data_IF_756241134144
#
_entry.id   IF_756241134144
#
_cell.length_a   1.000
_cell.length_b   1.000
_cell.length_c   1.000
_cell.angle_alpha   90.00
_cell.angle_beta   90.00
_cell.angle_gamma   90.00
#
_symmetry.space_group_name_H-M   'P 1'
#
loop_
_entity.id
_entity.type
_entity.pdbx_description
1 polymer ?
#
# COMPACT_ATOMS: atom_id res chain seq x y z
N UNK A 1 -7.54 -17.47 2.77
CA UNK A 1 -7.38 -19.20 2.62
C UNK A 1 -8.14 -19.63 1.29
N UNK A 2 -9.50 -19.55 1.50
CA UNK A 2 -10.56 -19.69 -0.07
C UNK A 2 -9.43 -19.75 -1.49
N UNK A 3 -9.56 -17.88 -1.17
CA UNK A 3 -8.96 -17.63 -2.40
C UNK A 3 -7.86 -17.75 -3.12
N UNK A 4 -6.79 -18.18 -2.20
CA UNK A 4 -5.63 -18.60 -2.70
C UNK A 4 -5.76 -19.81 -3.58
N UNK A 5 -6.57 -21.03 -3.12
CA UNK A 5 -7.17 -22.50 -3.54
C UNK A 5 -7.03 -21.79 -5.10
N UNK A 6 -8.24 -21.12 -4.96
CA UNK A 6 -8.53 -20.25 -6.48
C UNK A 6 -7.99 -19.91 -7.24
N UNK A 7 -6.81 -19.11 -7.01
CA UNK A 7 -5.53 -18.32 -7.46
C UNK A 7 -4.63 -19.53 -8.16
N UNK A 8 -4.48 -20.68 -7.56
CA UNK A 8 -3.40 -21.77 -7.22
C UNK A 8 -4.26 -22.80 -8.62
N UNK A 9 -5.27 -23.11 -8.35
CA UNK A 9 -6.19 -23.83 -9.59
C UNK A 9 -6.28 -22.69 -10.99
N UNK A 10 -6.21 -21.54 -10.97
CA UNK A 10 -6.40 -20.96 -12.64
C UNK A 10 -5.18 -19.52 -12.84
N UNK A 11 -4.10 -19.70 -12.22
CA UNK A 11 -2.86 -19.15 -12.96
C UNK A 11 -1.95 -20.44 -13.37
N UNK A 12 -1.51 -20.06 -14.01
CA UNK A 12 -0.03 -20.20 -14.95
C UNK A 12 0.79 -21.09 -13.99
N UNK A 13 1.41 -22.31 -13.88
CA UNK A 13 2.90 -22.58 -13.67
C UNK A 13 3.78 -21.75 -13.58
N UNK A 14 4.62 -20.67 -12.73
CA UNK A 14 5.19 -19.75 -12.34
C UNK A 14 4.56 -18.02 -12.89
N UNK A 15 3.53 -18.15 -12.34
CA UNK A 15 2.47 -17.15 -12.12
C UNK A 15 1.96 -16.76 -10.39
N UNK A 16 2.06 -15.71 -10.04
CA UNK A 16 1.70 -15.50 -8.25
C UNK A 16 0.86 -14.31 -8.57
N UNK A 17 0.04 -13.98 -7.61
CA UNK A 17 -0.89 -12.93 -7.59
C UNK A 17 -0.13 -11.93 -5.99
N UNK A 18 0.30 -10.45 -5.70
CA UNK A 18 0.15 -10.00 -4.38
C UNK A 18 -1.14 -9.66 -4.07
N UNK A 19 -1.29 -10.01 -2.81
CA UNK A 19 -2.91 -9.05 -2.44
C UNK A 19 -2.54 -8.39 -0.76
N UNK A 20 -2.82 -6.51 -0.86
CA UNK A 20 -3.18 -6.49 0.50
C UNK A 20 -4.93 -7.01 0.69
N UNK A 21 -5.21 -7.11 2.01
CA UNK A 21 -6.51 -6.72 1.91
C UNK A 21 -6.54 -6.22 3.45
N UNK A 22 -7.79 -5.13 3.18
CA UNK A 22 -8.44 -4.38 4.37
C UNK A 22 -9.84 -4.29 4.44
N UNK A 23 -10.09 -4.47 6.08
CA UNK A 23 -11.33 -4.89 6.23
C UNK A 23 -11.74 -3.17 7.16
N UNK A 24 -12.30 -2.12 7.08
CA UNK A 24 -12.25 -1.40 8.30
C UNK A 24 -14.14 -1.52 8.79
N UNK A 25 -13.79 -1.84 10.22
CA UNK A 25 -14.98 -1.70 10.96
C UNK A 25 -15.02 -0.45 11.56
N UNK A 26 -16.26 0.54 10.91
CA UNK A 26 -16.77 1.73 11.30
C UNK A 26 -16.75 1.88 12.73
N UNK A 27 -17.54 0.83 13.40
CA UNK A 27 -18.31 1.06 14.87
C UNK A 27 -17.41 1.35 15.63
N UNK A 28 -16.26 0.04 15.68
CA UNK A 28 -14.69 0.30 16.87
C UNK A 28 -13.46 0.89 16.34
N UNK A 29 -13.88 1.58 15.16
CA UNK A 29 -12.41 1.97 13.79
C UNK A 29 -11.23 1.19 14.15
N UNK A 30 -11.28 -0.08 13.40
CA UNK A 30 -10.27 -0.86 13.65
C UNK A 30 -10.30 -1.40 12.25
N UNK A 31 -9.34 -1.42 11.54
CA UNK A 31 -8.39 -2.45 10.31
C UNK A 31 -8.31 -3.40 10.58
N UNK A 32 -8.84 -4.35 9.71
CA UNK A 32 -8.32 -5.88 10.25
C UNK A 32 -7.77 -5.85 8.55
N UNK A 33 -6.26 -6.38 8.26
CA UNK A 33 -5.56 -6.52 7.52
C UNK A 33 -4.83 -8.17 6.96
N UNK A 34 -4.51 -8.44 5.94
CA UNK A 34 -3.50 -9.60 5.65
C UNK A 34 -3.00 -9.31 4.43
N UNK A 35 -1.79 -9.58 4.32
CA UNK A 35 -1.46 -9.25 3.18
C UNK A 35 -0.67 -11.04 2.75
N UNK A 36 -0.97 -10.95 1.53
CA UNK A 36 -0.06 -12.18 0.44
C UNK A 36 0.78 -11.32 -0.46
N UNK A 37 1.85 -11.30 0.01
CA UNK A 37 3.38 -10.41 -0.79
C UNK A 37 2.78 -9.45 -1.13
N UNK A 38 2.38 -9.07 -1.09
CA UNK A 38 2.34 -7.37 -1.26
C UNK A 38 3.26 -6.57 -0.78
N UNK A 39 3.62 -5.13 -1.29
CA UNK A 39 4.41 -4.00 -0.42
C UNK A 39 3.52 -3.61 0.70
N UNK A 40 4.46 -3.69 1.95
CA UNK A 40 3.60 -2.53 3.22
C UNK A 40 3.30 -1.49 2.90
N UNK A 41 2.03 -1.42 3.09
CA UNK A 41 1.36 -0.46 3.85
C UNK A 41 1.93 0.33 4.86
N UNK A 42 0.98 1.65 4.92
CA UNK A 42 1.91 2.66 6.17
C UNK A 42 0.35 3.27 6.62
N UNK A 43 0.83 3.47 7.85
CA UNK A 43 -0.46 4.47 8.62
C UNK A 43 0.16 5.57 9.55
N UNK A 44 0.01 7.05 8.31
CA UNK A 44 -0.04 7.97 9.15
C UNK A 44 -0.46 8.61 10.55
N UNK A 45 0.44 8.00 11.41
CA UNK A 45 -0.39 8.43 12.93
C UNK A 45 -0.41 10.28 12.83
N UNK A 46 -2.00 10.78 13.17
CA UNK A 46 -2.08 11.93 13.24
C UNK A 46 -1.67 13.57 14.34
N UNK A 47 -1.54 11.89 15.65
CA UNK A 47 -1.48 12.41 17.05
C UNK A 47 -0.05 12.85 16.87
N UNK A 48 1.15 11.57 16.22
CA UNK A 48 2.75 11.40 16.73
C UNK A 48 3.01 11.86 15.78
N UNK A 49 2.32 12.67 14.77
CA UNK A 49 2.91 12.94 13.43
C UNK A 49 4.29 11.66 12.71
N UNK A 50 3.94 10.99 12.64
CA UNK A 50 5.16 9.61 12.50
C UNK A 50 4.46 8.85 11.58
N UNK A 51 4.89 7.83 10.49
CA UNK A 51 4.46 7.02 10.24
C UNK A 51 4.88 5.60 10.54
N UNK A 52 3.88 4.47 10.64
CA UNK A 52 3.85 3.47 11.31
C UNK A 52 3.81 2.25 9.95
N UNK A 53 4.45 1.43 9.89
CA UNK A 53 4.55 0.58 8.53
C UNK A 53 3.87 -1.12 8.99
N UNK A 54 2.69 -0.99 8.17
CA UNK A 54 1.97 -2.06 8.48
C UNK A 54 2.09 -3.38 8.39
N UNK A 55 2.90 -4.03 9.35
CA UNK A 55 3.96 -5.33 9.63
C UNK A 55 3.43 -6.57 9.14
N UNK A 56 2.15 -6.70 8.61
CA UNK A 56 1.58 -8.00 8.07
C UNK A 56 2.06 -8.62 7.15
N UNK A 57 2.53 -9.72 7.31
CA UNK A 57 3.29 -10.24 6.02
C UNK A 57 2.57 -11.94 5.75
N UNK A 58 2.78 -11.97 4.55
CA UNK A 58 2.02 -13.37 3.92
C UNK A 58 3.02 -13.66 2.35
N UNK A 59 3.17 -14.96 2.19
CA UNK A 59 3.62 -15.55 0.96
C UNK A 59 2.28 -15.05 -0.36
N UNK A 60 2.92 -14.66 -1.15
CA UNK A 60 2.45 -14.18 -2.87
C UNK A 60 1.01 -15.71 -2.79
N UNK A 61 -0.01 -15.49 -3.25
CA UNK A 61 -1.29 -16.39 -4.00
C UNK A 61 -1.01 -17.30 -5.22
N UNK A 62 -1.12 -17.95 -4.69
CA UNK A 62 -0.98 -19.06 -6.13
C UNK A 62 0.25 -20.42 -6.27
N UNK A 63 1.07 -19.84 -5.14
CA UNK A 63 2.08 -20.99 -4.93
C UNK A 63 1.62 -21.93 -3.88
N UNK A 64 0.98 -22.13 -3.19
CA UNK A 64 0.91 -23.59 -2.59
C UNK A 64 -0.46 -22.77 -1.79
N UNK A 65 -2.03 -24.00 -2.04
CA UNK A 65 -2.97 -23.74 -0.91
C UNK A 65 -2.86 -24.05 0.62
N UNK A 66 -1.63 -24.48 0.61
CA UNK A 66 -1.18 -24.92 2.21
C UNK A 66 -1.05 -23.70 2.88
N UNK A 67 -0.56 -22.78 2.07
CA UNK A 67 -0.23 -21.45 3.08
C UNK A 67 -1.41 -20.51 4.24
N UNK A 68 -0.94 -20.31 5.20
CA UNK A 68 -1.32 -19.25 6.09
C UNK A 68 -1.45 -17.89 6.17
N UNK A 69 -2.54 -17.07 5.65
CA UNK A 69 -2.33 -15.82 6.34
C UNK A 69 -2.28 -15.14 7.33
N UNK A 70 -1.74 -14.32 7.85
CA UNK A 70 -1.65 -14.10 9.19
C UNK A 70 -2.69 -12.71 9.49
N UNK A 71 -3.33 -12.40 10.23
CA UNK A 71 -4.23 -10.96 10.20
C UNK A 71 -3.88 -10.54 11.41
N UNK A 72 -3.83 -9.05 10.92
CA UNK A 72 -3.28 -7.65 12.22
C UNK A 72 -4.42 -7.02 12.06
N UNK A 73 -4.74 -6.75 13.43
CA UNK A 73 -5.42 -5.62 13.75
C UNK A 73 -5.09 -4.28 14.11
N UNK A 74 -5.58 -3.00 13.84
CA UNK A 74 -4.93 -1.72 13.81
C UNK A 74 -6.12 -0.49 14.25
N UNK A 75 -6.16 -0.03 15.15
CA UNK A 75 -7.27 0.82 15.65
C UNK A 75 -6.41 1.95 14.52
N UNK A 76 -7.69 3.28 14.28
CA UNK A 76 -7.13 3.98 13.30
C UNK A 76 -8.17 5.14 14.33
N UNK A 77 -7.29 6.05 14.23
CA UNK A 77 -7.73 7.63 14.83
C UNK A 77 -8.01 8.32 14.87
N UNK A 78 -8.86 9.31 14.34
CA UNK A 78 -9.11 10.60 13.90
C UNK A 78 -7.95 11.43 12.66
N UNK A 79 -7.85 11.50 11.75
CA UNK A 79 -6.90 12.18 10.98
C UNK A 79 -5.57 11.36 11.02
N UNK A 80 -6.31 10.07 11.21
CA UNK A 80 -5.08 9.11 10.38
C UNK A 80 -4.84 8.59 8.89
N UNK A 81 -3.94 8.96 8.32
CA UNK A 81 -4.25 8.33 6.90
C UNK A 81 -3.34 6.68 6.86
N UNK A 82 -4.14 6.06 5.79
CA UNK A 82 -3.73 4.42 5.63
C UNK A 82 -3.58 4.83 4.12
N UNK A 83 -2.10 4.15 3.68
CA UNK A 83 -1.58 4.46 2.43
C UNK A 83 -0.79 2.90 2.29
N UNK A 84 -1.48 2.27 0.88
CA UNK A 84 -0.85 1.46 0.30
C UNK A 84 -0.39 1.75 -1.33
N UNK A 85 0.66 1.38 -1.57
CA UNK A 85 1.04 1.87 -2.90
C UNK A 85 1.45 0.18 -3.67
N UNK A 86 1.76 0.34 -4.81
CA UNK A 86 2.74 -0.68 -5.33
C UNK A 86 3.77 -0.46 -5.64
N UNK A 87 4.12 -1.30 -5.79
CA UNK A 87 5.54 -1.32 -6.59
C UNK A 87 6.25 -0.54 -7.70
N UNK A 88 5.52 -0.23 -8.57
CA UNK A 88 5.39 1.01 -9.72
C UNK A 88 5.51 2.25 -9.24
N UNK A 89 4.98 2.35 -7.80
CA UNK A 89 5.37 3.34 -7.08
C UNK A 89 6.75 3.89 -6.33
N UNK A 90 6.96 2.33 -5.76
CA UNK A 90 8.00 2.21 -4.24
C UNK A 90 9.04 1.96 -5.71
N UNK A 91 9.10 1.29 -6.84
CA UNK A 91 10.57 1.45 -7.64
C UNK A 91 10.31 2.12 -8.67
N UNK A 92 10.11 3.15 -8.83
CA UNK A 92 9.63 4.32 -9.55
C UNK A 92 11.15 4.93 -9.20
N UNK A 93 12.12 4.91 -10.80
CA UNK A 93 13.32 5.51 -10.66
C UNK A 93 12.71 6.62 -11.78
N UNK A 94 14.41 8.05 -11.38
CA UNK A 94 14.21 8.58 -12.36
C UNK A 94 14.90 8.21 -13.55
N UNK A 95 15.30 9.51 -14.09
CA UNK A 95 16.31 9.57 -15.72
C UNK A 95 17.90 8.97 -15.19
N UNK A 96 18.25 9.19 -14.06
CA UNK A 96 19.99 8.31 -13.39
C UNK A 96 19.16 7.10 -13.39
N UNK A 97 18.37 6.53 -13.33
CA UNK A 97 17.91 4.69 -12.48
C UNK A 97 18.20 4.69 -11.42
N UNK A 98 18.13 6.12 -10.49
CA UNK A 98 17.78 5.72 -9.00
C UNK A 98 16.67 6.07 -8.88
N UNK A 99 15.94 4.68 -7.96
CA UNK A 99 14.90 4.89 -7.32
C UNK A 99 14.26 6.09 -6.64
N UNK A 100 13.15 6.46 -6.60
CA UNK A 100 12.40 7.41 -6.20
C UNK A 100 12.43 7.50 -4.24
N UNK A 101 12.67 8.03 -3.81
CA UNK A 101 13.34 7.61 -2.39
C UNK A 101 11.91 7.24 -1.34
N UNK A 102 11.78 6.48 -1.00
CA UNK A 102 10.13 6.28 -0.01
C UNK A 102 9.73 7.08 1.33
N UNK A 103 11.13 7.20 1.47
CA UNK A 103 11.41 8.72 2.55
C UNK A 103 10.66 9.38 2.65
N UNK A 104 10.87 10.48 1.26
CA UNK A 104 10.86 11.62 0.63
C UNK A 104 9.65 11.35 0.41
N UNK A 105 8.78 10.55 -0.02
CA UNK A 105 7.28 10.06 -0.79
C UNK A 105 6.49 10.26 0.91
N UNK A 106 6.57 9.53 1.57
CA UNK A 106 6.22 9.81 2.82
C UNK A 106 6.16 11.15 3.58
N UNK A 107 7.10 11.83 3.24
CA UNK A 107 7.46 13.56 3.99
C UNK A 107 6.46 14.23 2.90
N UNK A 108 6.35 13.96 1.93
CA UNK A 108 5.65 14.58 1.10
C UNK A 108 3.86 14.88 1.48
N UNK A 109 3.81 13.33 1.21
CA UNK A 109 2.30 13.15 1.99
C UNK A 109 2.26 13.42 3.29
N UNK A 110 3.11 13.77 4.23
CA UNK A 110 2.93 14.57 5.56
C UNK A 110 2.66 15.80 5.13
N UNK A 111 3.76 16.29 4.54
CA UNK A 111 3.61 17.95 4.19
C UNK A 111 1.67 18.27 3.66
N UNK A 112 1.29 17.19 3.13
CA UNK A 112 0.00 17.45 2.36
C UNK A 112 -0.95 16.97 3.06
N UNK A 113 -0.71 16.51 4.64
CA UNK A 113 -1.92 15.99 5.29
C UNK A 113 -2.97 16.19 5.50
N UNK A 114 -3.45 17.87 5.22
CA UNK A 114 -4.41 18.23 5.82
C UNK A 114 -5.48 18.60 4.65
N UNK A 115 -4.71 18.13 3.33
CA UNK A 115 -5.12 18.08 1.83
C UNK A 115 -6.78 17.01 2.26
N UNK A 116 -7.86 16.91 1.35
CA UNK A 116 -8.56 15.58 1.08
C UNK A 116 -7.29 14.66 -0.15
N UNK A 117 -7.88 13.40 0.69
CA UNK A 117 -6.88 12.14 0.13
C UNK A 117 -6.85 12.31 -1.63
N UNK A 118 -7.90 12.63 -2.45
CA UNK A 118 -7.50 12.32 -3.59
C UNK A 118 -6.89 13.59 -4.33
N UNK A 119 -6.90 14.65 -3.53
CA UNK A 119 -5.86 16.24 -4.05
C UNK A 119 -4.16 15.13 -3.41
N UNK A 120 -3.96 14.59 -2.41
CA UNK A 120 -2.49 14.09 -2.23
C UNK A 120 -2.06 12.89 -3.07
N UNK A 121 -3.22 12.23 -3.45
CA UNK A 121 -2.82 11.60 -4.67
C UNK A 121 -2.50 11.93 -5.91
N UNK A 122 -3.60 13.05 -5.99
CA UNK A 122 -3.13 13.56 -7.52
C UNK A 122 -1.78 14.40 -7.56
N UNK A 123 -1.43 15.53 -6.46
CA UNK A 123 -0.22 15.41 -6.41
C UNK A 123 1.26 14.84 -6.14
N UNK A 124 1.08 13.96 -5.95
CA UNK A 124 1.96 12.15 -5.47
C UNK A 124 2.05 11.93 -7.08
N UNK A 125 1.05 11.64 -7.70
CA UNK A 125 1.05 10.61 -8.80
C UNK A 125 1.60 11.57 -9.98
N UNK A 126 1.56 13.26 -10.28
CA UNK A 126 1.79 14.38 -10.81
C UNK A 126 3.58 14.29 -10.48
N UNK A 127 3.88 14.50 -9.20
CA UNK A 127 5.57 14.34 -9.12
C UNK A 127 5.89 13.08 -8.95
N UNK A 128 5.56 11.94 -9.17
CA UNK A 128 6.36 10.71 -9.88
C UNK A 128 6.16 10.94 -11.74
N UNK A 129 5.46 11.62 -11.88
CA UNK A 129 5.37 11.45 -13.59
C UNK A 129 6.35 12.31 -13.96
N UNK A 130 6.83 13.45 -13.21
CA UNK A 130 7.73 14.44 -13.28
C UNK A 130 9.37 13.69 -12.94
N UNK A 131 9.35 12.76 -12.51
CA UNK A 131 10.97 12.71 -11.69
C UNK A 131 10.79 10.81 -12.77
N UNK A 132 10.07 10.40 -13.22
CA UNK A 132 10.28 9.21 -13.34
C UNK A 132 10.61 8.87 -14.71
N UNK A 133 11.60 8.08 -15.44
CA UNK A 133 12.28 7.92 -16.17
C UNK A 133 11.14 7.45 -17.69
N UNK A 134 10.66 8.20 -18.86
CA UNK A 134 9.32 7.68 -19.55
C UNK A 134 9.42 6.30 -19.96
N UNK A 135 10.89 5.77 -20.39
CA UNK A 135 11.00 4.85 -21.06
C UNK A 135 10.88 3.34 -19.61
N UNK A 136 10.61 3.34 -18.52
CA UNK A 136 10.70 2.40 -17.38
C UNK A 136 9.72 2.54 -16.78
N UNK A 137 8.64 3.05 -17.37
CA UNK A 137 7.12 2.91 -16.78
C UNK A 137 6.73 1.93 -16.53
N UNK A 138 5.97 1.57 -14.75
CA UNK A 138 5.47 0.77 -14.30
C UNK A 138 4.04 1.13 -13.79
N UNK A 139 2.70 0.09 -13.84
CA UNK A 139 1.82 0.30 -13.59
C UNK A 139 1.88 0.69 -12.00
N UNK A 140 0.79 2.13 -11.76
CA UNK A 140 0.92 2.44 -10.32
C UNK A 140 0.07 2.70 -9.63
N UNK A 141 -0.13 2.08 -8.25
CA UNK A 141 -1.77 2.31 -7.41
C UNK A 141 -0.82 3.10 -6.53
N UNK A 142 -1.95 3.50 -5.76
CA UNK A 142 -1.78 4.50 -5.10
C UNK A 142 -3.39 4.73 -4.24
N UNK A 143 -3.37 4.54 -2.89
CA UNK A 143 -4.49 4.54 -2.36
C UNK A 143 -4.43 5.17 -0.49
N UNK A 144 -4.86 6.27 -0.62
CA UNK A 144 -5.25 6.89 0.56
C UNK A 144 -6.58 6.73 1.33
N UNK A 145 -6.49 6.54 2.37
CA UNK A 145 -8.20 6.72 3.35
C UNK A 145 -7.36 7.30 4.48
N UNK A 146 -8.59 8.53 4.77
CA UNK A 146 -8.48 9.31 5.78
C UNK A 146 -9.69 8.96 6.66
N UNK A 147 -9.56 8.37 8.12
CA UNK A 147 -10.25 8.77 9.22
C UNK A 147 -10.82 10.14 9.38
N UNK A 148 -12.12 10.81 8.63
CA UNK A 148 -12.86 12.29 9.27
C UNK A 148 -13.45 12.02 10.09
N UNK A 149 -14.20 10.77 10.93
CA UNK A 149 -15.61 11.02 12.31
C UNK A 149 -14.82 9.99 12.98
#
# INVERSE_FOLDING_TARGET
KRLNRVVEKNINQNMFVTMFYGLYEEMNHLLYCSSAGHEPGYIYRAEKEEFEEISVRGRVLGISSQTRYQQQEIPIYLDDLIIILTDGVTEARNSEGTFIDKQKLLEYIKKHKHMHPQDIVQIIYEAILKLQNPNKKDDMTILIIKRVN
#
